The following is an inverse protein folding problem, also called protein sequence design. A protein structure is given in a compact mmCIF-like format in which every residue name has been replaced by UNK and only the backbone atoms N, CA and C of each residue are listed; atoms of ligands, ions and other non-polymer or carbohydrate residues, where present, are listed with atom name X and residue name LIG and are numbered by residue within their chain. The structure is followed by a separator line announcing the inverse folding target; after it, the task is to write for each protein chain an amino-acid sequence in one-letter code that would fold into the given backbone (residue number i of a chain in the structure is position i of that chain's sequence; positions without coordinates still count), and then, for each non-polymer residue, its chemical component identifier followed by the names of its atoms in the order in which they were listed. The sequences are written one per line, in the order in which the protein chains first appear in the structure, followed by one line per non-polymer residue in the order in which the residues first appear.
data_IF_555783216507
#
_entry.id   IF_555783216507
#
_cell.length_a   1.000
_cell.length_b   1.000
_cell.length_c   1.000
_cell.angle_alpha   90.00
_cell.angle_beta   90.00
_cell.angle_gamma   90.00
#
_symmetry.space_group_name_H-M   'P 1'
#
loop_
_entity.id
_entity.type
_entity.pdbx_description
1 polymer ?
#
# COMPACT_ATOMS: atom_id res chain seq x y z
N UNK A 1 18.91 -0.34 -17.19
CA UNK A 1 17.44 -0.42 -16.47
C UNK A 1 17.44 -2.14 -16.65
N UNK A 2 17.78 -2.59 -15.43
CA UNK A 2 16.72 -4.49 -15.54
C UNK A 2 15.58 -4.67 -14.85
N UNK A 3 14.55 -4.71 -15.32
CA UNK A 3 13.47 -5.06 -14.05
C UNK A 3 12.86 -6.40 -13.51
N UNK A 4 12.72 -6.20 -12.36
CA UNK A 4 13.28 -7.60 -11.24
C UNK A 4 11.80 -8.48 -11.74
N UNK A 5 10.91 -7.55 -10.64
CA UNK A 5 9.25 -7.93 -10.66
C UNK A 5 8.64 -6.94 -10.48
N UNK A 6 7.04 -7.05 -10.60
CA UNK A 6 6.16 -5.93 -10.37
C UNK A 6 5.99 -6.22 -8.50
N UNK A 7 5.65 -5.26 -7.75
CA UNK A 7 5.47 -4.78 -6.35
C UNK A 7 4.21 -4.46 -6.36
N UNK A 8 2.83 -4.51 -5.66
CA UNK A 8 1.84 -4.27 -5.56
C UNK A 8 2.16 -3.50 -4.51
N UNK A 9 1.44 -1.81 -4.51
CA UNK A 9 0.84 -1.23 -3.27
C UNK A 9 -0.13 -2.11 -2.42
N UNK A 10 0.20 -2.45 -1.19
CA UNK A 10 -1.02 -2.81 -0.31
C UNK A 10 -1.31 -1.59 0.96
N UNK A 11 -2.52 -1.69 0.98
CA UNK A 11 -3.19 -0.78 1.59
C UNK A 11 -3.99 -1.46 2.57
N UNK A 12 -3.27 -1.73 3.67
CA UNK A 12 -3.64 -2.86 4.36
C UNK A 12 -4.36 -2.19 5.88
N UNK A 13 -5.46 -2.72 6.33
CA UNK A 13 -6.32 -2.31 7.34
C UNK A 13 -6.49 -3.43 8.54
N UNK A 14 -7.17 -3.31 9.56
CA UNK A 14 -7.54 -4.07 10.48
C UNK A 14 -8.98 -4.46 9.93
N UNK A 15 -9.16 -5.88 9.88
CA UNK A 15 -10.52 -6.54 9.46
C UNK A 15 -11.56 -5.88 10.35
N UNK A 16 -11.11 -5.36 11.60
CA UNK A 16 -12.34 -4.87 12.50
C UNK A 16 -12.66 -3.49 12.27
N UNK A 17 -11.63 -2.75 11.78
CA UNK A 17 -12.06 -1.64 11.56
C UNK A 17 -13.17 -1.62 10.30
N UNK A 18 -13.63 -2.78 9.43
CA UNK A 18 -14.40 -2.45 8.76
C UNK A 18 -13.98 -1.40 7.44
N UNK A 19 -13.17 -1.06 6.92
CA UNK A 19 -12.54 0.30 5.82
C UNK A 19 -12.53 -0.69 4.58
N UNK A 20 -13.59 -0.72 4.01
CA UNK A 20 -13.61 -1.35 2.48
C UNK A 20 -13.74 -0.28 1.20
N UNK A 21 -13.49 0.95 1.26
CA UNK A 21 -13.71 1.53 0.68
C UNK A 21 -12.24 3.04 0.84
N UNK A 22 -12.05 3.30 -0.50
CA UNK A 22 -11.59 4.93 -0.03
C UNK A 22 -11.52 5.69 0.49
N UNK A 23 -13.17 5.93 0.58
CA UNK A 23 -13.95 7.14 1.76
C UNK A 23 -13.87 7.29 2.74
N UNK A 24 -13.98 5.49 3.18
CA UNK A 24 -14.17 5.52 4.43
C UNK A 24 -12.32 5.56 5.02
N UNK A 25 -11.69 5.90 4.78
CA UNK A 25 -10.38 6.80 5.04
C UNK A 25 -10.07 8.19 5.27
N UNK A 26 -11.36 8.85 5.41
CA UNK A 26 -11.83 10.10 6.09
C UNK A 26 -11.71 10.04 7.50
N UNK A 27 -10.60 10.98 8.04
CA UNK A 27 -10.57 11.10 9.20
C UNK A 27 -9.74 10.19 10.19
N UNK A 28 -9.49 8.92 9.50
CA UNK A 28 -8.42 7.65 9.84
C UNK A 28 -6.87 7.75 10.36
N UNK A 29 -6.18 7.57 11.51
CA UNK A 29 -4.96 7.28 11.50
C UNK A 29 -4.29 6.77 10.43
N UNK A 30 -3.40 7.37 9.83
CA UNK A 30 -2.43 6.37 8.90
C UNK A 30 -0.58 6.11 8.36
N UNK A 31 -0.33 5.44 8.16
CA UNK A 31 1.05 5.66 7.63
C UNK A 31 1.03 5.34 6.16
N UNK A 32 1.77 5.95 5.55
CA UNK A 32 2.20 6.34 4.07
C UNK A 32 3.84 5.28 3.71
N UNK A 33 4.03 5.14 4.99
CA UNK A 33 5.74 4.99 4.57
C UNK A 33 6.92 6.00 4.87
N UNK A 34 7.83 6.29 4.96
CA UNK A 34 8.97 7.63 4.96
C UNK A 34 8.60 8.22 3.72
N UNK A 35 9.19 9.23 4.08
CA UNK A 35 9.43 10.25 3.08
C UNK A 35 10.31 9.61 1.58
N UNK A 36 10.00 9.69 0.84
CA UNK A 36 11.29 9.45 -0.50
C UNK A 36 11.45 8.22 -0.74
N UNK A 37 9.93 7.13 -0.23
CA UNK A 37 9.64 6.25 -0.11
C UNK A 37 8.74 5.54 -1.68
N UNK A 38 9.13 4.70 -2.46
CA UNK A 38 7.97 4.46 -3.58
C UNK A 38 6.75 4.29 -3.17
N UNK A 39 6.54 3.47 -2.19
CA UNK A 39 4.74 3.10 -1.80
C UNK A 39 4.53 4.35 -1.13
N UNK A 40 4.89 5.28 -0.56
CA UNK A 40 4.73 6.63 -0.40
C UNK A 40 3.97 7.67 -1.55
N UNK A 41 4.94 7.77 -2.52
CA UNK A 41 4.52 8.61 -3.70
C UNK A 41 3.46 7.51 -4.54
N UNK A 42 3.32 6.45 -4.47
CA UNK A 42 1.80 5.83 -4.67
C UNK A 42 0.67 5.90 -4.26
N UNK A 43 0.69 6.23 -3.17
CA UNK A 43 0.04 6.50 -2.44
C UNK A 43 -0.52 7.66 -2.45
N UNK A 44 0.56 8.93 -2.53
CA UNK A 44 0.03 10.28 -2.64
C UNK A 44 -0.31 10.15 -4.25
N UNK A 45 0.28 9.36 -5.22
CA UNK A 45 -1.06 9.40 -6.49
C UNK A 45 -2.41 8.52 -6.20
N UNK A 46 -2.74 7.80 -5.54
CA UNK A 46 -3.93 6.96 -5.70
C UNK A 46 -4.68 8.00 -4.53
N UNK A 47 -4.46 9.15 -3.64
CA UNK A 47 -5.03 10.05 -3.10
C UNK A 47 -5.54 11.03 -3.95
N UNK A 48 -4.58 11.95 -4.62
CA UNK A 48 -5.04 12.39 -5.84
C UNK A 48 -5.90 12.16 -6.91
N UNK A 49 -5.57 11.18 -7.48
CA UNK A 49 -6.62 10.59 -8.27
C UNK A 49 -7.86 10.16 -7.88
N UNK A 50 -8.30 10.03 -6.31
CA UNK A 50 -9.04 9.61 -6.16
C UNK A 50 -10.08 10.68 -5.38
N UNK A 51 -9.60 12.28 -6.05
CA UNK A 51 -9.87 13.32 -5.43
C UNK A 51 -10.09 13.36 -3.81
N UNK A 52 -8.74 12.84 -3.36
CA UNK A 52 -8.50 12.65 -1.81
C UNK A 52 -7.06 13.53 -1.36
N UNK A 53 -6.77 13.99 -0.48
CA UNK A 53 -5.54 14.86 0.14
C UNK A 53 -5.54 14.25 1.78
N UNK A 54 -4.42 14.05 2.14
CA UNK A 54 -3.88 13.94 3.31
C UNK A 54 -4.99 15.21 4.63
N UNK A 55 -5.60 15.63 4.42
CA UNK A 55 -6.03 16.83 4.87
C UNK A 55 -7.92 16.32 5.43
N UNK A 56 -7.83 15.59 4.02
CA UNK A 56 -8.96 14.46 4.47
C UNK A 56 -9.00 13.48 5.34
N UNK A 57 -7.97 13.00 5.34
CA UNK A 57 -7.58 11.59 6.31
C UNK A 57 -7.44 12.58 7.90
N UNK A 58 -6.70 11.61 8.99
CA UNK A 58 -6.55 11.62 10.40
C UNK A 58 -4.96 11.92 10.53
N UNK A 59 -4.73 11.04 11.41
CA UNK A 59 -3.51 11.76 11.60
C UNK A 59 -2.61 10.87 10.84
N UNK A 60 -1.54 11.43 10.32
CA UNK A 60 -0.52 10.57 9.24
C UNK A 60 1.37 10.61 10.29
N UNK A 61 1.53 9.58 10.14
CA UNK A 61 2.78 9.28 10.70
C UNK A 61 3.85 8.51 9.72
N UNK A 62 4.99 9.59 9.23
CA UNK A 62 5.92 8.95 8.23
C UNK A 62 7.13 8.59 9.14
N UNK A 63 6.60 6.59 8.87
CA UNK A 63 7.68 5.84 9.38
C UNK A 63 8.24 4.84 8.59
N UNK A 64 9.17 4.15 9.21
CA UNK A 64 9.37 2.79 8.10
C UNK A 64 8.86 1.68 8.34
N UNK A 65 8.39 0.63 7.22
CA UNK A 65 7.79 -0.12 7.17
C UNK A 65 7.64 -1.24 8.37
N UNK A 66 9.22 -1.26 9.08
CA UNK A 66 9.01 -2.13 10.66
C UNK A 66 8.26 -1.50 11.93
N UNK A 67 8.61 -0.35 11.64
CA UNK A 67 7.75 0.98 12.43
C UNK A 67 6.27 1.03 12.13
N UNK A 68 5.42 1.06 11.15
CA UNK A 68 4.27 0.87 10.58
C UNK A 68 3.76 -0.20 11.42
N UNK A 69 4.48 -1.72 10.79
CA UNK A 69 3.61 -2.44 11.29
C UNK A 69 3.70 -2.67 12.71
N UNK A 70 4.41 -2.44 13.56
CA UNK A 70 4.32 -1.76 15.18
C UNK A 70 2.97 -1.09 15.55
N UNK A 71 3.37 0.36 14.58
CA UNK A 71 1.67 1.22 15.23
C UNK A 71 0.64 0.36 14.85
N UNK A 72 0.70 -0.19 13.86
CA UNK A 72 -0.60 -1.06 13.25
C UNK A 72 -0.95 -1.73 14.41
N UNK A 73 -0.04 -2.98 14.74
CA UNK A 73 -0.16 -3.71 16.25
C UNK A 73 -0.50 -3.21 17.46
N UNK A 74 0.05 -1.64 17.71
CA UNK A 74 -0.35 -1.46 18.82
C UNK A 74 -1.46 -0.08 18.76
N UNK A 75 -2.32 -0.59 17.67
CA UNK A 75 -3.24 0.28 17.01
C UNK A 75 -3.59 2.07 17.26
N UNK A 76 -2.30 2.33 16.87
CA UNK A 76 -2.13 3.85 16.71
C UNK A 76 -1.98 4.06 15.45
N UNK A 77 -1.94 3.51 14.45
CA UNK A 77 -2.87 3.67 12.86
C UNK A 77 -4.05 2.96 12.32
N UNK A 78 -4.36 2.92 11.65
CA UNK A 78 -5.67 2.48 11.26
C UNK A 78 -5.65 2.06 9.65
N UNK A 79 -4.74 3.10 8.89
CA UNK A 79 -4.49 2.74 7.83
C UNK A 79 -2.68 1.82 7.68
N UNK A 80 -2.14 1.42 7.30
CA UNK A 80 -0.74 1.44 6.59
C UNK A 80 -0.59 0.96 5.39
N UNK A 81 -0.01 2.02 4.78
CA UNK A 81 0.43 1.63 3.02
C UNK A 81 1.62 1.19 2.82
N UNK A 82 1.87 0.05 2.00
CA UNK A 82 3.25 -0.22 1.88
C UNK A 82 3.27 -0.97 0.15
N UNK A 83 4.62 -0.67 -0.47
CA UNK A 83 4.53 -1.25 -1.68
C UNK A 83 5.74 -2.99 -1.53
N UNK A 84 5.20 -3.61 -1.32
CA UNK A 84 5.90 -5.31 -1.17
C UNK A 84 5.09 -6.69 -1.58
N UNK A 85 5.96 -7.20 -1.92
CA UNK A 85 4.75 -8.62 -2.59
C UNK A 85 4.61 -9.52 -0.91
N UNK A 86 2.90 -9.61 -1.31
CA UNK A 86 2.22 -10.61 -0.09
C UNK A 86 2.89 -11.62 -0.50
N UNK A 87 2.89 -12.68 0.72
CA UNK A 87 2.78 -12.41 1.92
C UNK A 87 4.12 -11.71 2.65
N UNK A 88 4.22 -10.22 3.00
CA UNK A 88 5.57 -9.74 3.65
C UNK A 88 5.18 -10.00 4.90
N UNK A 89 6.48 -10.03 5.73
CA UNK A 89 6.89 -10.17 7.05
C UNK A 89 5.90 -8.89 7.97
N UNK A 90 6.11 -7.91 7.69
CA UNK A 90 4.98 -6.86 8.23
C UNK A 90 4.07 -6.88 8.19
N UNK A 91 2.95 -7.28 7.45
CA UNK A 91 1.69 -7.61 7.28
C UNK A 91 1.30 -9.14 7.75
N UNK A 92 2.65 -10.18 8.08
CA UNK A 92 2.24 -11.55 8.63
C UNK A 92 2.02 -11.30 10.33
N UNK A 93 3.22 -10.35 10.32
CA UNK A 93 3.40 -9.86 12.07
C UNK A 93 2.07 -9.35 12.40
N UNK A 94 1.66 -8.29 11.71
CA UNK A 94 0.37 -7.77 12.28
C UNK A 94 -0.27 -9.07 11.95
N UNK A 95 -1.36 -9.70 11.16
CA UNK A 95 -2.21 -10.63 11.07
C UNK A 95 -2.50 -11.57 12.10
N UNK A 96 -1.01 -12.03 12.73
CA UNK A 96 -1.08 -13.18 14.19
C UNK A 96 -1.47 -12.23 15.20
N UNK A 97 -1.84 -11.83 15.14
CA UNK A 97 -2.45 -11.01 16.35
C UNK A 97 -4.26 -9.92 16.14
N UNK A 98 -4.43 -9.90 14.81
CA UNK A 98 -5.26 -8.76 14.29
C UNK A 98 -5.34 -9.61 12.81
N UNK A 99 -6.61 -9.92 12.60
CA UNK A 99 -6.99 -9.82 10.98
C UNK A 99 -6.85 -9.07 10.14
N UNK A 100 -5.62 -9.07 9.22
CA UNK A 100 -5.82 -7.66 8.16
C UNK A 100 -6.72 -7.95 7.16
N UNK A 101 -7.27 -6.71 6.39
CA UNK A 101 -7.45 -6.56 5.02
C UNK A 101 -6.66 -5.55 4.22
N UNK A 102 -7.09 -5.68 3.15
CA UNK A 102 -6.23 -4.97 2.19
C UNK A 102 -7.93 -4.22 1.38
N UNK A 103 -7.10 -3.17 1.09
CA UNK A 103 -8.35 -2.21 0.45
C UNK A 103 -8.66 -2.87 -0.98
N UNK A 104 -9.67 -2.84 -1.60
CA UNK A 104 -9.88 -3.28 -3.09
C UNK A 104 -9.92 -1.43 -3.94
N UNK A 105 -9.05 -1.11 -4.78
CA UNK A 105 -8.73 -0.22 -5.46
C UNK A 105 -10.16 -0.15 -6.31
N UNK A 106 -10.69 1.15 -6.73
CA UNK A 106 -11.76 1.41 -7.78
C UNK A 106 -10.74 0.43 -9.23
N UNK A 107 -11.48 0.09 -10.21
CA UNK A 107 -10.92 -0.47 -11.63
C UNK A 107 -10.68 0.93 -12.51
N UNK A 108 -11.69 1.84 -12.31
CA UNK A 108 -10.96 3.65 -12.53
C UNK A 108 -10.49 4.13 -12.54
N UNK A 109 -10.22 4.19 -10.93
CA UNK A 109 -8.57 4.37 -10.30
C UNK A 109 -7.77 3.75 -10.89
N UNK A 110 -7.49 2.19 -11.39
CA UNK A 110 -6.35 1.76 -11.75
C UNK A 110 -6.19 1.85 -12.94
N UNK A 111 -7.36 1.94 -13.91
CA UNK A 111 -7.32 2.11 -15.42
C UNK A 111 -6.30 3.53 -15.32
N UNK A 112 -6.79 4.65 -14.62
CA UNK A 112 -6.06 6.15 -14.51
C UNK A 112 -4.89 6.08 -14.03
N UNK A 113 -4.20 5.35 -12.65
CA UNK A 113 -3.28 4.95 -12.49
C UNK A 113 -2.13 4.43 -13.46
N UNK A 114 -2.61 3.20 -14.27
CA UNK A 114 -1.93 2.57 -15.79
C UNK A 114 -1.51 3.76 -16.70
N UNK A 115 -2.71 4.28 -16.85
CA UNK A 115 -2.59 5.67 -17.97
C UNK A 115 -2.07 6.56 -17.53
N UNK A 116 -1.50 7.13 -16.76
CA UNK A 116 -0.92 8.44 -16.42
C UNK A 116 0.88 8.24 -15.75
N UNK A 117 0.68 7.23 -15.03
CA UNK A 117 2.09 6.87 -14.23
C UNK A 117 2.75 5.34 -14.52
N UNK A 118 2.03 4.59 -15.81
CA UNK A 118 2.42 3.43 -15.94
C UNK A 118 3.02 2.38 -15.17
N UNK A 119 1.97 2.19 -14.25
CA UNK A 119 1.58 1.34 -13.22
C UNK A 119 0.62 0.36 -14.36
N UNK A 120 1.09 -0.84 -13.08
CA UNK A 120 -0.25 -1.93 -13.50
C UNK A 120 -1.42 -2.76 -12.99
N UNK A 121 -2.17 -2.94 -13.11
CA UNK A 121 -3.20 -3.77 -12.21
C UNK A 121 -2.36 -4.92 -12.04
N UNK A 122 -2.57 -4.88 -10.76
CA UNK A 122 -1.89 -6.60 -9.78
C UNK A 122 -3.12 -6.94 -8.87
N UNK A 123 -3.27 -8.16 -8.85
CA UNK A 123 -4.44 -9.43 -7.83
C UNK A 123 -3.26 -9.78 -6.58
N UNK A 124 -3.72 -9.42 -5.75
CA UNK A 124 -3.57 -10.03 -4.51
C UNK A 124 -4.50 -11.15 -4.35
N UNK A 125 -3.78 -12.25 -4.26
CA UNK A 125 -4.69 -13.93 -3.89
C UNK A 125 -5.43 -13.57 -2.82
N UNK A 126 -6.67 -14.64 -2.98
CA UNK A 126 -7.25 -14.50 -1.29
C UNK A 126 -6.46 -15.94 -0.36
N UNK A 127 -6.53 -15.27 0.51
CA UNK A 127 -5.79 -16.68 2.29
C UNK A 127 -4.58 -16.13 1.96
N UNK A 128 -3.89 -15.10 1.19
CA UNK A 128 -2.53 -14.68 1.77
C UNK A 128 -2.44 -14.01 3.02
N UNK A 129 -3.35 -13.58 3.46
CA UNK A 129 -3.34 -13.09 5.18
C UNK A 129 -4.55 -13.66 5.68
N UNK A 130 -4.81 -13.42 6.85
CA UNK A 130 -5.99 -14.46 7.63
C UNK A 130 -7.26 -13.30 7.41
N UNK A 131 -7.57 -12.30 7.10
CA UNK A 131 -8.10 -11.66 6.60
C UNK A 131 -8.81 -11.18 5.45
N UNK A 132 -8.05 -11.55 4.40
CA UNK A 132 -8.33 -11.63 2.70
C UNK A 132 -9.00 -12.85 2.18
N UNK A 133 -9.85 -12.67 2.59
CA UNK A 133 -10.97 -13.84 2.10
C UNK A 133 -11.38 -14.17 0.43
N UNK A 134 -10.86 -12.60 -0.28
CA UNK A 134 -11.17 -12.69 -1.52
C UNK A 134 -9.88 -12.01 -2.22
N UNK A 135 -9.62 -12.44 -3.72
CA UNK A 135 -8.81 -11.61 -4.64
C UNK A 135 -9.25 -9.92 -4.55
N UNK A 136 -8.07 -9.14 -4.06
CA UNK A 136 -7.98 -8.30 -4.05
C UNK A 136 -7.06 -7.41 -4.97
N UNK A 137 -7.65 -6.26 -6.22
CA UNK A 137 -6.60 -5.75 -7.01
C UNK A 137 -6.39 -4.40 -6.49
N UNK A 138 -5.21 -4.29 -7.53
CA UNK A 138 -4.21 -2.74 -6.60
C UNK A 138 -3.21 -2.48 -8.03
N UNK A 139 -3.07 -1.51 -7.29
CA UNK A 139 -1.64 -0.73 -8.40
C UNK A 139 -0.65 -1.97 -7.82
N UNK A 140 0.56 -2.02 -9.12
CA UNK A 140 1.46 -2.83 -9.04
C UNK A 140 2.67 -1.94 -9.80
N UNK A 141 4.10 -1.72 -8.69
CA UNK A 141 5.17 -1.40 -10.14
C UNK A 141 6.10 -2.09 -10.52
N UNK A 142 6.78 -1.40 -11.11
CA UNK A 142 7.98 -2.07 -11.34
C UNK A 142 9.52 -1.92 -10.44
N UNK A 143 9.74 -2.95 -10.07
CA UNK A 143 11.24 -3.00 -9.11
C UNK A 143 12.18 -2.90 -10.16
N UNK A 144 12.67 -1.97 -10.33
CA UNK A 144 14.69 -1.85 -11.07
C UNK A 144 15.53 -2.10 -10.67
N UNK A 145 16.97 -2.52 -11.39
CA UNK A 145 17.79 -2.39 -10.86
C UNK A 145 18.29 -0.87 -11.61
N UNK A 146 19.03 -0.39 -10.99
CA UNK A 146 20.22 1.06 -11.61
C UNK A 146 21.18 1.26 -11.34
N UNK A 147 22.04 1.45 -11.76
CA UNK A 147 23.47 1.55 -11.71
C UNK A 147 23.73 2.92 -12.54
N UNK A 148 24.70 3.77 -11.55
CA UNK A 148 25.46 5.01 -11.61
C UNK A 148 26.17 5.07 -13.25
N UNK A 149 25.93 5.75 -13.65
CA UNK A 149 26.31 5.59 -15.00
C UNK A 149 27.91 5.90 -15.35
N UNK A 150 28.64 5.89 -13.95
CA UNK A 150 29.98 6.17 -14.29
C UNK A 150 30.16 4.91 -13.44
N UNK A 151 29.63 3.65 -13.08
CA UNK A 151 30.03 2.25 -13.13
C UNK A 151 30.71 1.53 -14.07
N UNK A 152 32.21 1.79 -13.72
CA UNK A 152 32.97 0.92 -15.40
C UNK A 152 32.13 -0.23 -16.17
N UNK A 153 32.67 -0.93 -17.16
CA UNK A 153 31.93 -1.71 -17.46
C UNK A 153 32.68 -3.35 -17.03
#
# INVERSE_FOLDING_TARGET
MGNQYIEPECLVTLKEAGIQTLEDLKGISFSPGKEGFTGKLIFDRILEEAGMSYDDLGKCSLVGYTDGAMLMKDKHIDLYAMIDMPPNAGFMDVDAFFPVSILQLPDDLLDTMAEKYGMVKWMIPAGVYSGVDKDVTTVGYSCGFYCNKDLPE
#
